data_IF_995972699752
#
_entry.id   IF_995972699752
#
_cell.length_a   1.000
_cell.length_b   1.000
_cell.length_c   1.000
_cell.angle_alpha   90.00
_cell.angle_beta   90.00
_cell.angle_gamma   90.00
#
_symmetry.space_group_name_H-M   'P 1'
#
loop_
_entity.id
_entity.type
_entity.pdbx_description
1 polymer ?
#
# COMPACT_ATOMS: atom_id res chain seq x y z
N UNK A 1 14.54 -24.94 -36.72
CA UNK A 1 15.41 -23.91 -36.48
C UNK A 1 14.73 -23.18 -35.19
N UNK A 2 15.11 -23.51 -34.13
CA UNK A 2 14.60 -22.92 -33.25
C UNK A 2 15.86 -21.64 -32.54
N UNK A 3 15.30 -20.20 -32.44
CA UNK A 3 15.96 -19.55 -32.24
C UNK A 3 15.82 -18.93 -30.89
N UNK A 4 16.76 -19.42 -30.28
CA UNK A 4 17.18 -18.82 -28.53
C UNK A 4 17.15 -17.76 -28.69
N UNK A 5 16.56 -16.78 -27.87
CA UNK A 5 16.23 -15.28 -27.44
C UNK A 5 16.86 -15.34 -25.38
N UNK A 6 18.14 -15.58 -25.30
CA UNK A 6 18.47 -15.07 -23.99
C UNK A 6 18.50 -13.20 -24.06
N UNK A 7 17.50 -12.93 -23.12
CA UNK A 7 17.28 -11.66 -22.35
C UNK A 7 18.25 -11.46 -21.14
N UNK A 8 19.54 -11.08 -21.55
CA UNK A 8 20.35 -11.13 -20.10
C UNK A 8 19.70 -9.93 -19.36
N UNK A 9 19.34 -10.40 -18.55
CA UNK A 9 19.16 -9.13 -17.04
C UNK A 9 20.08 -8.82 -15.96
N UNK A 10 20.36 -7.82 -16.08
CA UNK A 10 21.00 -7.46 -14.33
C UNK A 10 20.08 -7.30 -13.19
N UNK A 11 20.10 -8.46 -12.48
CA UNK A 11 19.21 -8.04 -10.64
C UNK A 11 18.07 -7.26 -10.60
N UNK A 12 17.31 -8.21 -10.19
CA UNK A 12 16.74 -8.02 -8.73
C UNK A 12 15.66 -8.87 -8.49
N UNK A 13 14.96 -9.15 -7.22
CA UNK A 13 14.02 -10.00 -6.80
C UNK A 13 12.85 -9.77 -7.55
N UNK A 14 12.02 -10.78 -7.95
CA UNK A 14 10.59 -11.08 -8.37
C UNK A 14 9.95 -11.62 -7.34
N UNK A 15 8.41 -10.84 -6.94
CA UNK A 15 7.10 -11.75 -6.62
C UNK A 15 6.66 -11.76 -7.41
N UNK A 16 5.64 -13.16 -7.33
CA UNK A 16 4.86 -13.99 -8.47
C UNK A 16 3.38 -13.81 -7.82
N UNK A 17 2.24 -13.20 -8.76
CA UNK A 17 0.98 -13.00 -8.25
C UNK A 17 0.00 -13.29 -9.55
N UNK A 18 -0.45 -14.95 -8.78
CA UNK A 18 -1.83 -15.65 -10.15
C UNK A 18 -2.85 -14.36 -10.16
N UNK A 19 -3.42 -14.39 -10.77
CA UNK A 19 -4.67 -13.97 -10.92
C UNK A 19 -5.48 -14.43 -12.24
N UNK A 20 -6.51 -14.84 -12.09
CA UNK A 20 -7.16 -15.84 -13.39
C UNK A 20 -8.24 -14.64 -13.74
N UNK A 21 -8.02 -13.74 -14.66
CA UNK A 21 -9.57 -12.85 -15.30
C UNK A 21 -10.62 -13.33 -16.09
N UNK A 22 -11.80 -12.79 -15.73
CA UNK A 22 -12.49 -13.01 -16.46
C UNK A 22 -12.85 -11.29 -16.99
N UNK A 23 -13.49 -11.28 -18.15
CA UNK A 23 -13.02 -9.96 -18.75
C UNK A 23 -14.14 -9.00 -18.66
N UNK A 24 -14.08 -7.99 -18.43
CA UNK A 24 -14.39 -6.44 -19.06
C UNK A 24 -14.59 -5.26 -17.67
N UNK A 25 -13.50 -4.36 -18.29
CA UNK A 25 -13.74 -3.32 -17.49
C UNK A 25 -14.30 -1.91 -17.69
N UNK A 26 -15.41 -1.22 -17.14
CA UNK A 26 -15.88 -0.01 -17.82
C UNK A 26 -14.88 1.09 -17.35
N UNK A 27 -14.63 2.32 -18.12
CA UNK A 27 -14.13 2.68 -17.65
C UNK A 27 -13.65 4.09 -16.50
N UNK A 28 -12.60 4.12 -16.18
CA UNK A 28 -12.16 4.53 -14.26
C UNK A 28 -12.91 5.92 -13.74
N UNK A 29 -13.61 6.39 -14.64
CA UNK A 29 -13.95 8.06 -14.53
C UNK A 29 -15.37 8.19 -13.93
N UNK A 30 -15.93 6.94 -13.46
CA UNK A 30 -17.90 7.31 -12.12
C UNK A 30 -17.15 6.92 -11.14
N UNK A 31 -16.07 6.31 -10.54
CA UNK A 31 -16.52 6.16 -8.78
C UNK A 31 -15.76 7.07 -7.91
N UNK A 32 -15.15 8.23 -8.23
CA UNK A 32 -14.40 9.20 -7.63
C UNK A 32 -15.17 10.07 -6.87
N UNK A 33 -16.98 10.13 -7.13
CA UNK A 33 -17.94 11.37 -6.82
C UNK A 33 -18.56 10.42 -6.05
N UNK A 34 -18.61 9.26 -5.40
CA UNK A 34 -19.54 8.98 -4.28
C UNK A 34 -19.85 8.91 -3.24
N UNK A 35 -17.79 9.10 -2.54
CA UNK A 35 -17.59 9.00 -1.23
C UNK A 35 -17.37 10.30 -0.82
N UNK A 36 -18.57 10.89 -0.60
CA UNK A 36 -18.96 12.74 0.24
C UNK A 36 -19.90 12.02 1.43
N UNK A 37 -19.83 11.95 2.15
CA UNK A 37 -20.34 11.88 3.89
C UNK A 37 -20.76 10.59 4.01
N UNK A 38 -20.64 10.44 5.00
CA UNK A 38 -21.86 9.75 6.25
C UNK A 38 -21.68 8.13 5.97
N UNK A 39 -21.12 7.43 5.78
CA UNK A 39 -20.59 5.46 6.07
C UNK A 39 -20.03 5.38 7.55
N UNK A 40 -20.45 5.46 8.47
CA UNK A 40 -19.67 4.54 9.49
C UNK A 40 -18.54 3.42 9.01
N UNK A 41 -18.37 3.65 8.75
CA UNK A 41 -16.87 2.64 8.38
C UNK A 41 -16.71 1.41 9.19
N UNK A 42 -17.33 0.43 8.12
CA UNK A 42 -17.44 -0.94 8.76
C UNK A 42 -16.34 -1.37 9.15
N UNK A 43 -15.79 -2.25 10.85
CA UNK A 43 -14.94 -2.39 11.21
C UNK A 43 -13.85 -3.29 10.04
N UNK A 44 -12.84 -2.82 10.13
CA UNK A 44 -11.93 -3.71 9.66
C UNK A 44 -11.95 -4.56 9.58
N UNK A 45 -11.81 -5.88 8.85
CA UNK A 45 -11.39 -7.42 8.70
C UNK A 45 -10.16 -7.71 9.06
N UNK A 46 -9.15 -6.45 9.05
CA UNK A 46 -7.83 -6.71 9.00
C UNK A 46 -7.12 -5.95 10.97
N UNK A 47 -6.25 -7.04 11.09
CA UNK A 47 -5.83 -6.51 12.75
C UNK A 47 -4.45 -6.13 12.44
N UNK A 48 -3.99 -5.24 13.63
CA UNK A 48 -2.80 -4.70 13.58
C UNK A 48 -1.74 -5.84 13.89
N UNK A 49 -0.95 -5.99 12.68
CA UNK A 49 0.16 -7.13 12.77
C UNK A 49 1.08 -7.28 14.35
N UNK A 50 1.38 -8.17 14.74
CA UNK A 50 1.88 -8.11 16.18
C UNK A 50 3.18 -7.48 16.16
N UNK A 51 3.95 -7.68 15.69
CA UNK A 51 5.30 -6.95 15.06
C UNK A 51 4.99 -5.79 15.50
N UNK A 52 3.84 -4.83 14.79
CA UNK A 52 3.89 -3.47 14.85
C UNK A 52 3.04 -2.70 16.25
N UNK A 53 2.79 -3.52 16.94
CA UNK A 53 1.93 -3.25 18.31
C UNK A 53 2.87 -2.20 19.24
N UNK A 54 4.26 -2.86 19.16
CA UNK A 54 5.09 -2.10 20.36
C UNK A 54 4.83 -0.19 19.60
N UNK A 55 4.75 0.09 18.36
CA UNK A 55 4.77 1.34 17.81
C UNK A 55 3.51 1.74 17.84
N UNK A 56 2.64 0.99 17.00
CA UNK A 56 1.01 1.72 17.19
C UNK A 56 0.26 1.38 18.89
N UNK A 57 0.79 0.92 19.84
CA UNK A 57 0.39 1.54 21.08
C UNK A 57 1.01 2.22 21.61
N UNK A 58 2.03 2.84 21.29
CA UNK A 58 2.73 3.30 22.03
C UNK A 58 2.10 5.38 21.58
N UNK A 59 1.03 5.32 20.46
CA UNK A 59 0.83 6.28 20.04
C UNK A 59 -0.56 6.66 20.95
N UNK A 60 -0.99 8.17 21.41
CA UNK A 60 -2.28 8.12 22.01
C UNK A 60 -3.26 8.32 21.98
N UNK A 61 -3.48 8.19 19.84
CA UNK A 61 -4.57 7.57 19.06
C UNK A 61 -4.19 7.50 18.13
N UNK A 62 -3.64 6.54 17.91
CA UNK A 62 -3.05 5.56 16.89
C UNK A 62 -4.12 5.28 15.47
N UNK A 63 -5.12 5.29 16.17
CA UNK A 63 -6.24 4.96 14.86
C UNK A 63 -6.56 6.41 14.04
N UNK A 64 -6.18 7.09 15.02
CA UNK A 64 -6.18 8.87 14.15
C UNK A 64 -5.32 9.03 13.27
N UNK A 65 -4.18 8.67 13.54
CA UNK A 65 -2.86 9.12 12.85
C UNK A 65 -2.96 7.56 12.07
N UNK A 66 -3.09 6.57 11.94
CA UNK A 66 -2.53 5.52 10.89
C UNK A 66 -4.02 4.84 10.17
N UNK A 67 -5.41 5.65 10.94
CA UNK A 67 -6.81 4.85 10.72
C UNK A 67 -6.47 3.10 10.58
N UNK A 68 -7.78 2.83 10.09
CA UNK A 68 -7.73 1.50 9.99
C UNK A 68 -6.63 0.54 9.25
N UNK A 69 -6.66 -0.50 9.76
CA UNK A 69 -5.53 -1.77 8.86
C UNK A 69 -6.57 -2.03 7.63
N UNK A 70 -5.51 -1.91 6.68
CA UNK A 70 -6.24 -1.93 5.04
C UNK A 70 -5.60 -3.40 4.44
N UNK A 71 -4.54 -3.86 5.54
CA UNK A 71 -4.24 -5.25 5.22
C UNK A 71 -3.55 -6.14 5.82
N UNK A 72 -3.33 -7.60 6.15
CA UNK A 72 -2.59 -8.12 6.52
C UNK A 72 -0.81 -7.56 6.38
N UNK A 73 -0.27 -8.07 7.47
CA UNK A 73 1.15 -8.14 7.14
C UNK A 73 1.98 -9.25 6.44
N UNK A 74 2.72 -9.19 5.63
CA UNK A 74 2.79 -9.47 4.59
C UNK A 74 4.90 -9.33 4.38
N UNK A 75 5.31 -9.67 3.68
CA UNK A 75 6.78 -9.43 3.53
C UNK A 75 6.77 -8.30 1.72
N UNK A 76 6.68 -7.60 2.21
CA UNK A 76 6.85 -6.96 0.67
C UNK A 76 8.39 -7.55 0.10
N UNK A 77 8.02 -7.62 -0.86
CA UNK A 77 8.47 -8.30 -2.33
C UNK A 77 9.89 -6.84 -2.61
N UNK A 78 9.95 -5.73 -2.37
CA UNK A 78 11.08 -5.34 -3.28
C UNK A 78 12.05 -5.06 -2.13
N UNK A 79 11.61 -4.53 -0.79
CA UNK A 79 12.63 -4.82 -0.15
C UNK A 79 13.17 -5.52 1.55
N UNK A 80 11.85 -6.71 1.26
CA UNK A 80 11.82 -7.88 2.05
C UNK A 80 11.61 -7.61 3.59
N UNK A 81 11.23 -6.27 3.85
CA UNK A 81 10.54 -5.86 4.98
C UNK A 81 8.85 -6.56 5.32
N UNK A 82 8.55 -6.76 6.48
CA UNK A 82 7.79 -6.89 7.04
C UNK A 82 6.65 -5.72 6.94
N UNK A 83 5.57 -5.21 6.19
CA UNK A 83 5.20 -4.48 5.71
C UNK A 83 3.44 -4.98 5.74
N UNK A 84 2.78 -3.53 6.69
CA UNK A 84 1.55 -3.43 6.68
C UNK A 84 0.60 -2.02 6.17
N UNK A 85 0.03 -1.93 5.37
CA UNK A 85 -1.24 -0.69 4.92
C UNK A 85 -1.92 -0.22 5.88
N UNK A 86 -2.09 0.92 6.39
CA UNK A 86 -3.05 1.37 6.94
C UNK A 86 -4.02 2.48 5.48
N UNK A 87 -5.26 2.75 6.36
CA UNK A 87 -5.79 4.24 5.92
C UNK A 87 -4.97 4.98 4.87
N UNK A 88 -3.94 5.65 6.08
CA UNK A 88 -3.31 6.61 6.26
C UNK A 88 -1.83 6.15 5.63
N UNK A 89 -1.28 5.44 6.01
CA UNK A 89 0.02 5.15 6.15
C UNK A 89 0.39 3.65 5.97
N UNK A 90 1.91 3.48 5.82
CA UNK A 90 2.13 2.13 5.63
C UNK A 90 3.29 1.73 6.70
N UNK A 91 3.44 0.40 7.31
CA UNK A 91 4.34 0.58 8.63
C UNK A 91 4.97 -0.53 7.63
N UNK A 92 6.58 -0.40 8.38
CA UNK A 92 7.23 -1.39 7.89
C UNK A 92 8.36 -1.71 9.10
N UNK A 93 8.88 -3.03 9.26
CA UNK A 93 9.69 -3.84 10.12
C UNK A 93 10.55 -4.65 9.55
N UNK A 94 11.82 -4.63 10.40
CA UNK A 94 12.78 -5.50 10.00
C UNK A 94 13.90 -5.65 11.00
N UNK A 95 14.10 -7.02 11.18
CA UNK A 95 15.40 -7.41 12.08
C UNK A 95 16.91 -7.25 11.31
N UNK A 96 17.72 -6.49 11.90
CA UNK A 96 19.01 -6.68 11.24
C UNK A 96 19.85 -7.61 11.31
N UNK A 97 21.20 -7.50 11.38
CA UNK A 97 22.95 -8.32 11.22
C UNK A 97 22.58 -8.89 13.05
N UNK A 98 22.43 -7.53 13.86
CA UNK A 98 22.89 -7.56 15.29
C UNK A 98 21.36 -8.27 16.14
N UNK A 99 20.04 -8.18 15.24
CA UNK A 99 18.77 -8.81 16.22
C UNK A 99 18.25 -7.80 16.52
N UNK A 100 18.38 -6.46 16.70
CA UNK A 100 18.15 -5.19 16.06
C UNK A 100 16.71 -5.24 15.70
N UNK A 101 15.40 -4.49 16.23
CA UNK A 101 14.00 -4.29 15.44
C UNK A 101 14.11 -2.94 14.91
N UNK A 102 13.59 -3.09 14.22
CA UNK A 102 13.70 -1.97 13.34
C UNK A 102 12.20 -1.53 12.60
N UNK A 103 11.87 -0.44 12.68
CA UNK A 103 10.61 0.10 12.36
C UNK A 103 10.53 1.80 11.74
N UNK A 104 10.11 1.48 10.18
CA UNK A 104 9.79 2.38 9.71
C UNK A 104 8.24 2.76 9.35
N UNK A 105 8.19 4.22 9.02
CA UNK A 105 7.55 4.43 8.33
C UNK A 105 7.66 5.15 7.11
N UNK A 106 6.60 4.07 6.21
CA UNK A 106 7.02 4.48 4.50
C UNK A 106 6.73 6.00 4.02
N UNK A 107 7.72 5.97 3.34
CA UNK A 107 7.67 7.43 2.92
C UNK A 107 6.41 8.04 1.57
N UNK A 108 5.16 7.70 2.17
CA UNK A 108 3.98 8.06 1.07
C UNK A 108 3.66 9.71 0.59
N UNK A 109 4.12 9.94 1.58
CA UNK A 109 3.88 11.81 0.94
C UNK A 109 5.47 11.79 0.18
N UNK A 110 5.95 11.54 -0.05
CA UNK A 110 7.07 11.50 -1.05
C UNK A 110 6.75 10.82 -2.47
N UNK A 111 6.16 9.97 -2.15
CA UNK A 111 5.91 8.71 -3.17
C UNK A 111 4.68 9.36 -4.08
N UNK A 112 3.55 10.31 -3.36
CA UNK A 112 2.50 10.57 -3.78
C UNK A 112 2.10 12.02 -4.03
N UNK A 113 3.08 13.19 -3.55
CA UNK A 113 3.15 14.25 -3.47
C UNK A 113 3.40 14.90 -5.39
N UNK A 114 2.20 15.20 -5.38
CA UNK A 114 2.84 15.88 -7.32
C UNK A 114 2.73 17.54 -7.10
N UNK A 115 4.20 18.36 -6.85
CA UNK A 115 3.89 19.49 -6.82
C UNK A 115 3.74 20.31 -7.81
N UNK A 116 3.41 19.91 -8.96
CA UNK A 116 2.63 21.23 -10.20
C UNK A 116 1.24 21.26 -10.54
N UNK A 117 0.61 21.10 -9.12
CA UNK A 117 -0.82 21.28 -9.28
C UNK A 117 -1.54 22.17 -7.99
N UNK A 118 -0.60 22.70 -7.34
CA UNK A 118 -1.30 23.51 -6.30
C UNK A 118 -0.71 24.82 -6.04
N UNK A 119 -1.70 25.48 -5.48
CA UNK A 119 -2.08 26.99 -5.36
C UNK A 119 -1.23 27.11 -3.31
N UNK A 120 -0.14 27.15 -3.21
CA UNK A 120 0.28 27.42 -2.40
C UNK A 120 0.12 28.80 -1.55
N UNK A 121 -0.16 28.68 0.01
CA UNK A 121 -0.15 29.45 0.62
C UNK A 121 1.31 30.15 1.48
N UNK A 122 1.89 31.29 1.48
CA UNK A 122 2.97 31.98 2.25
C UNK A 122 1.79 32.40 3.45
N UNK A 123 2.03 31.17 4.31
CA UNK A 123 1.20 31.43 5.51
C UNK A 123 2.59 31.70 6.90
N UNK A 124 2.79 33.01 7.17
CA UNK A 124 3.86 33.28 8.29
C UNK A 124 3.06 33.20 9.61
N UNK A 125 2.25 33.24 10.30
CA UNK A 125 1.87 33.51 11.69
C UNK A 125 1.77 31.79 12.14
N UNK A 126 1.87 31.88 13.25
CA UNK A 126 2.01 30.58 14.28
C UNK A 126 2.72 29.47 13.65
N UNK A 127 4.09 29.47 12.92
CA UNK A 127 4.75 29.08 12.25
C UNK A 127 5.97 28.14 13.19
N UNK A 128 6.27 27.02 12.62
CA UNK A 128 7.56 26.58 12.62
C UNK A 128 8.40 26.07 11.75
N UNK A 129 10.03 25.92 11.58
CA UNK A 129 10.71 25.95 10.85
C UNK A 129 11.82 24.82 11.34
N UNK A 130 11.21 23.72 10.68
CA UNK A 130 12.90 22.63 11.29
C UNK A 130 14.16 22.68 10.59
N UNK A 131 15.26 22.25 11.46
CA UNK A 131 16.66 22.47 10.69
C UNK A 131 16.23 22.17 9.66
N UNK A 132 17.03 23.10 8.91
CA UNK A 132 17.35 22.36 6.94
C UNK A 132 16.18 22.05 6.63
N UNK A 133 14.78 22.70 7.22
CA UNK A 133 13.78 22.17 5.40
C UNK A 133 13.32 24.15 5.14
N UNK A 134 12.77 24.08 4.14
CA UNK A 134 12.43 25.44 4.07
C UNK A 134 11.15 25.39 3.91
N UNK A 135 10.28 24.39 4.24
CA UNK A 135 8.52 24.84 4.17
C UNK A 135 8.37 24.58 6.25
N UNK A 136 7.43 26.14 6.19
CA UNK A 136 7.08 26.03 7.67
C UNK A 136 6.14 25.00 7.78
N UNK A 137 5.88 24.89 8.68
CA UNK A 137 4.48 24.03 9.40
C UNK A 137 4.35 25.03 10.46
N UNK A 138 2.55 25.58 9.79
CA UNK A 138 1.81 26.41 10.30
C UNK A 138 0.76 26.39 11.30
N UNK A 139 -0.43 27.37 12.08
CA UNK A 139 -1.23 27.01 12.21
C UNK A 139 -1.79 25.17 13.36
N UNK A 140 -2.84 24.89 12.91
CA UNK A 140 -3.52 23.56 13.59
C UNK A 140 -2.57 22.39 13.32
N UNK A 141 -2.15 22.37 11.77
CA UNK A 141 -1.40 21.33 11.46
C UNK A 141 -0.26 21.36 12.38
N UNK A 142 0.80 22.46 12.91
CA UNK A 142 1.79 22.63 13.51
C UNK A 142 1.39 21.88 14.81
N UNK A 143 0.02 22.37 15.86
CA UNK A 143 -0.14 22.13 17.03
C UNK A 143 -0.18 20.58 16.39
N UNK A 144 -0.93 20.04 15.63
CA UNK A 144 -0.73 18.45 15.65
C UNK A 144 0.07 18.07 14.99
N UNK A 145 1.10 18.49 14.31
CA UNK A 145 2.23 17.64 14.00
C UNK A 145 3.25 17.77 15.30
N UNK A 146 3.50 18.87 16.61
CA UNK A 146 4.11 18.90 17.64
C UNK A 146 3.90 17.68 18.99
N UNK A 147 2.48 17.81 18.76
CA UNK A 147 1.36 16.58 19.74
C UNK A 147 1.41 15.43 18.98
N UNK A 148 1.77 15.22 18.31
CA UNK A 148 1.92 13.50 17.81
C UNK A 148 3.22 12.95 17.09
N UNK A 149 4.39 13.81 17.98
CA UNK A 149 6.05 13.45 17.67
C UNK A 149 5.98 13.42 16.41
N UNK A 150 5.60 14.47 15.60
CA UNK A 150 5.54 14.60 14.23
C UNK A 150 6.98 14.67 13.38
N UNK A 151 7.86 14.60 13.61
CA UNK A 151 9.15 14.63 12.93
C UNK A 151 9.19 12.48 12.96
N UNK A 152 9.35 11.77 14.24
CA UNK A 152 8.91 10.41 14.20
C UNK A 152 8.15 10.10 13.49
N UNK A 153 6.68 10.23 13.28
CA UNK A 153 5.58 9.90 12.49
C UNK A 153 5.57 10.49 11.15
N UNK A 154 5.35 11.74 11.47
CA UNK A 154 4.85 12.29 9.91
C UNK A 154 6.64 12.58 9.04
N UNK A 155 7.59 12.53 9.57
CA UNK A 155 8.67 13.09 8.48
C UNK A 155 8.93 14.61 8.59
N UNK A 156 9.85 15.19 7.69
CA UNK A 156 10.01 16.08 7.11
C UNK A 156 8.84 17.18 6.68
N UNK A 157 8.43 18.21 6.21
CA UNK A 157 7.81 18.56 5.98
C UNK A 157 8.35 18.95 4.43
N UNK A 158 7.83 18.53 3.35
CA UNK A 158 8.45 18.64 1.88
C UNK A 158 7.30 19.17 0.86
N UNK A 159 6.70 20.16 1.49
CA UNK A 159 5.67 21.09 0.76
C UNK A 159 4.98 22.21 1.71
N UNK A 160 5.22 23.41 1.23
CA UNK A 160 4.25 24.85 1.38
C UNK A 160 2.89 24.00 1.82
N UNK A 161 2.04 24.84 2.54
CA UNK A 161 0.38 24.50 2.89
C UNK A 161 0.22 25.17 1.44
N UNK A 162 -1.02 24.36 1.06
CA UNK A 162 -1.61 24.72 -0.34
C UNK A 162 -3.25 24.60 0.05
N UNK A 163 -4.12 25.22 -0.72
CA UNK A 163 -5.41 24.91 -0.25
C UNK A 163 -6.21 24.37 -1.62
N UNK A 164 -7.21 22.95 -0.92
CA UNK A 164 -8.70 22.68 -1.72
C UNK A 164 -9.59 22.33 -1.21
N UNK A 165 -10.54 22.87 -1.62
CA UNK A 165 -12.16 22.53 -1.19
C UNK A 165 -12.13 23.45 -0.04
N UNK A 166 -11.39 24.53 0.45
CA UNK A 166 -12.06 25.03 1.34
C UNK A 166 -10.93 24.52 2.73
N UNK A 167 -10.38 23.79 2.30
CA UNK A 167 -9.10 22.72 3.30
C UNK A 167 -7.36 23.35 3.16
N UNK A 168 -7.13 23.30 4.11
CA UNK A 168 -5.53 23.52 4.40
C UNK A 168 -4.61 22.04 4.33
N UNK A 169 -3.85 21.40 2.93
CA UNK A 169 -3.25 20.71 3.06
C UNK A 169 -1.28 21.00 3.39
N UNK A 170 -0.99 19.85 3.91
CA UNK A 170 0.67 19.83 3.69
C UNK A 170 0.80 18.65 3.76
N UNK A 171 1.98 18.22 2.37
CA UNK A 171 2.85 16.82 2.60
C UNK A 171 4.06 16.95 3.35
N UNK A 172 3.87 15.89 4.00
CA UNK A 172 5.18 15.28 4.94
C UNK A 172 5.98 14.10 4.31
N UNK A 173 6.86 13.76 4.72
CA UNK A 173 7.83 12.35 4.34
C UNK A 173 6.63 11.18 4.14
N UNK A 174 6.22 10.98 5.50
CA UNK A 174 5.14 9.61 5.50
C UNK A 174 4.03 10.18 5.40
N UNK A 175 3.27 11.23 5.23
CA UNK A 175 1.91 11.58 5.40
C UNK A 175 1.15 12.75 4.45
N UNK A 176 -0.12 13.28 3.99
CA UNK A 176 -0.40 14.30 4.36
C UNK A 176 -1.39 14.74 5.26
N UNK A 177 -1.07 15.98 6.32
CA UNK A 177 -1.76 16.55 7.26
C UNK A 177 -3.20 17.43 6.66
N UNK A 178 -4.29 17.30 7.09
CA UNK A 178 -5.13 18.54 6.00
C UNK A 178 -5.85 19.25 7.61
N UNK A 179 -5.91 20.28 7.61
CA UNK A 179 -6.94 21.05 8.30
C UNK A 179 -8.58 21.64 7.70
N UNK A 180 -9.62 21.55 8.31
CA UNK A 180 -10.70 21.74 8.32
C UNK A 180 -11.03 23.03 8.92
N UNK A 181 -10.85 23.95 8.79
CA UNK A 181 -11.36 25.17 9.45
C UNK A 181 -12.46 25.18 10.10
N UNK A 182 -13.86 24.67 9.18
CA UNK A 182 -15.00 24.24 9.52
C UNK A 182 -15.23 23.00 10.61
N UNK A 183 -14.39 22.33 11.18
CA UNK A 183 -14.43 21.44 11.95
C UNK A 183 -14.18 22.10 13.78
N UNK A 184 -14.79 21.73 14.48
CA UNK A 184 -14.00 22.11 16.02
C UNK A 184 -13.04 21.89 15.97
N UNK A 185 -11.89 22.43 16.93
CA UNK A 185 -10.98 22.37 17.14
C UNK A 185 -10.15 21.54 17.17
N UNK A 186 -10.70 20.73 18.28
CA UNK A 186 -10.41 18.65 18.48
C UNK A 186 -10.40 18.27 17.41
N UNK A 187 -11.12 18.25 16.48
CA UNK A 187 -11.00 17.21 14.89
C UNK A 187 -11.04 18.42 13.94
N UNK A 188 -10.29 19.25 14.02
CA UNK A 188 -10.23 20.39 12.46
C UNK A 188 -8.37 19.66 12.17
N UNK A 189 -8.04 18.73 12.06
CA UNK A 189 -6.97 18.48 11.60
C UNK A 189 -7.10 16.90 11.62
N UNK A 190 -7.13 16.30 10.78
CA UNK A 190 -6.90 14.96 9.77
C UNK A 190 -6.02 14.59 9.03
N UNK A 191 -5.38 12.94 8.72
CA UNK A 191 -4.68 12.86 7.53
C UNK A 191 -5.19 12.67 6.24
N UNK A 192 -4.53 12.50 4.85
CA UNK A 192 -5.03 12.08 3.53
C UNK A 192 -4.60 10.81 3.74
N UNK A 193 -5.71 9.90 3.34
CA UNK A 193 -5.74 8.50 3.44
C UNK A 193 -4.79 7.59 2.19
N UNK A 194 -3.54 8.10 2.21
CA UNK A 194 -2.30 8.03 1.58
C UNK A 194 -1.77 6.48 1.45
N UNK A 195 -2.61 5.74 2.10
CA UNK A 195 -2.19 4.36 2.28
C UNK A 195 -3.32 3.66 1.18
N UNK A 196 -4.22 4.33 1.11
CA UNK A 196 -5.23 3.83 0.06
C UNK A 196 -5.14 3.98 -1.06
N UNK A 197 -4.68 5.10 -0.78
CA UNK A 197 -4.22 5.76 -2.76
C UNK A 197 -3.12 5.02 -2.94
N UNK A 198 -1.87 4.77 -2.16
CA UNK A 198 -0.98 4.12 -3.04
C UNK A 198 -1.34 2.56 -3.22
N UNK A 199 -2.43 1.70 -2.38
CA UNK A 199 -2.65 1.15 -3.02
C UNK A 199 -4.15 0.74 -4.01
N UNK A 200 -4.21 1.20 -4.55
CA UNK A 200 -5.28 1.91 -5.51
C UNK A 200 -4.71 1.56 -7.15
N UNK A 201 -3.52 2.75 -6.31
CA UNK A 201 -2.41 2.44 -7.77
C UNK A 201 -1.65 1.54 -8.24
N UNK A 202 -1.12 -0.06 -6.87
CA UNK A 202 -0.68 -0.93 -6.88
C UNK A 202 -2.06 -2.30 -6.86
N UNK A 203 -2.70 -2.68 -7.99
CA UNK A 203 -3.72 -3.40 -8.01
C UNK A 203 -3.26 -4.89 -7.99
N UNK A 204 -2.00 -5.64 -8.46
CA UNK A 204 -1.68 -7.09 -8.00
C UNK A 204 -1.59 -6.73 -6.92
N UNK A 205 -0.51 -6.20 -6.30
CA UNK A 205 -0.16 -6.49 -4.72
C UNK A 205 -1.90 -5.87 -3.39
N UNK A 206 -2.56 -5.18 -3.94
CA UNK A 206 -3.67 -4.81 -3.28
C UNK A 206 -4.77 -6.55 -3.19
N UNK A 207 -5.03 -6.78 -4.46
CA UNK A 207 -5.50 -8.35 -4.29
C UNK A 207 -5.02 -9.16 -3.37
N UNK A 208 -3.30 -9.52 -3.22
CA UNK A 208 -3.31 -10.64 -2.56
C UNK A 208 -3.26 -9.92 -0.84
N UNK A 209 -3.08 -8.85 -0.57
CA UNK A 209 -2.64 -8.21 0.61
C UNK A 209 -3.91 -7.61 1.61
N UNK A 210 -5.01 -7.69 0.54
CA UNK A 210 -6.62 -7.42 1.56
C UNK A 210 -7.25 -8.53 1.20
N UNK A 211 -7.18 -9.75 0.90
CA UNK A 211 -7.66 -10.72 0.86
C UNK A 211 -7.37 -11.25 2.24
N UNK A 212 -8.39 -11.85 3.25
CA UNK A 212 -8.25 -12.18 4.36
C UNK A 212 -7.55 -13.54 4.42
N UNK A 213 -6.71 -14.26 5.17
CA UNK A 213 -5.60 -15.26 4.69
C UNK A 213 -7.19 -16.67 4.58
N UNK A 214 -8.30 -16.53 4.76
CA UNK A 214 -9.32 -17.32 5.21
C UNK A 214 -10.32 -16.99 3.91
N UNK A 215 -10.34 -16.04 2.97
CA UNK A 215 -11.15 -15.98 1.79
C UNK A 215 -10.39 -16.41 0.74
N UNK A 216 -11.55 -17.66 0.69
CA UNK A 216 -11.21 -17.95 -0.44
C UNK A 216 -11.85 -17.25 -2.10
N UNK A 217 -10.90 -17.07 -3.15
CA UNK A 217 -10.91 -15.76 -3.90
C UNK A 217 -11.83 -16.52 -4.54
N UNK A 218 -13.05 -15.80 -4.45
CA UNK A 218 -14.48 -15.97 -5.34
C UNK A 218 -13.67 -14.91 -6.53
N UNK A 219 -13.35 -15.22 -7.68
CA UNK A 219 -13.42 -14.41 -8.85
C UNK A 219 -14.44 -14.97 -9.92
N UNK A 220 -15.61 -13.56 -9.50
CA UNK A 220 -16.73 -13.47 -10.19
C UNK A 220 -16.77 -13.60 -11.70
N UNK A 221 -16.51 -14.72 -12.32
CA UNK A 221 -16.72 -15.23 -13.66
C UNK A 221 -17.87 -15.31 -14.01
N UNK A 222 -18.76 -14.64 -14.48
CA UNK A 222 -20.25 -14.51 -14.90
C UNK A 222 -20.43 -16.52 -15.75
N UNK A 223 -20.20 -17.43 -15.19
CA UNK A 223 -20.56 -18.59 -14.88
C UNK A 223 -20.73 -19.35 -14.11
N UNK A 224 -21.73 -19.64 -13.24
CA UNK A 224 -22.22 -20.73 -12.34
C UNK A 224 -21.42 -21.30 -11.54
N UNK A 225 -21.22 -20.72 -10.52
CA UNK A 225 -20.95 -21.46 -9.06
C UNK A 225 -19.59 -22.17 -9.14
N UNK A 226 -18.35 -21.49 -9.27
CA UNK A 226 -16.67 -22.79 -9.26
C UNK A 226 -16.18 -21.45 -8.08
N UNK A 227 -16.25 -21.72 -7.18
CA UNK A 227 -14.93 -21.09 -5.89
C UNK A 227 -13.65 -21.68 -6.87
N UNK A 228 -12.71 -20.67 -6.77
CA UNK A 228 -11.98 -21.65 -7.05
C UNK A 228 -11.21 -21.24 -5.74
N UNK A 229 -9.62 -22.03 -5.34
CA UNK A 229 -8.53 -21.63 -4.71
C UNK A 229 -7.14 -21.92 -5.37
N UNK A 230 -6.23 -20.78 -5.19
CA UNK A 230 -5.18 -20.23 -5.84
C UNK A 230 -4.27 -20.63 -5.37
N UNK A 231 -2.91 -21.68 -4.92
CA UNK A 231 -2.02 -21.85 -4.17
C UNK A 231 -0.50 -21.15 -5.01
N UNK A 232 0.27 -20.74 -4.42
CA UNK A 232 1.29 -20.56 -4.94
C UNK A 232 2.72 -20.70 -4.61
N UNK A 233 3.43 -20.82 -5.16
CA UNK A 233 4.93 -21.95 -4.49
C UNK A 233 6.06 -21.56 -4.88
N UNK A 234 7.17 -20.43 -4.47
CA UNK A 234 8.28 -20.44 -5.27
C UNK A 234 9.36 -21.58 -4.83
N UNK A 235 10.08 -21.88 -5.72
CA UNK A 235 11.44 -22.27 -5.31
C UNK A 235 12.72 -22.02 -4.54
N UNK A 236 12.75 -21.15 -5.01
CA UNK A 236 13.78 -20.25 -4.26
C UNK A 236 13.61 -18.76 -3.47
N UNK A 237 13.78 -18.43 -2.33
CA UNK A 237 13.14 -17.59 -1.55
C UNK A 237 14.17 -16.48 -1.82
N UNK A 238 15.66 -16.37 -2.06
CA UNK A 238 15.75 -15.47 -2.69
C UNK A 238 17.08 -15.77 -4.00
N UNK A 239 17.14 -15.35 -4.96
CA UNK A 239 17.45 -15.26 -6.42
C UNK A 239 18.73 -14.47 -6.60
N UNK A 240 19.83 -15.05 -7.26
CA UNK A 240 20.96 -14.41 -7.65
C UNK A 240 20.17 -14.12 -9.11
N UNK A 241 20.87 -13.33 -9.76
CA UNK A 241 20.35 -12.79 -11.35
C UNK A 241 20.33 -13.70 -12.09
N UNK A 242 21.30 -14.52 -12.32
CA UNK A 242 21.68 -15.45 -12.97
C UNK A 242 20.98 -17.14 -12.89
N UNK A 243 20.24 -17.07 -11.35
CA UNK A 243 19.58 -18.43 -10.97
C UNK A 243 18.08 -18.37 -11.41
N UNK A 244 17.55 -19.18 -12.61
CA UNK A 244 16.14 -19.47 -12.82
C UNK A 244 15.18 -19.99 -11.74
N UNK A 245 14.31 -19.07 -11.89
CA UNK A 245 13.39 -19.66 -10.38
C UNK A 245 11.82 -20.26 -11.06
N UNK A 246 11.71 -21.40 -9.99
CA UNK A 246 10.33 -22.16 -10.49
C UNK A 246 9.34 -21.47 -9.96
N UNK A 247 8.09 -21.13 -10.65
CA UNK A 247 6.97 -20.66 -9.48
C UNK A 247 5.97 -21.73 -10.15
N UNK A 248 5.47 -22.57 -9.24
CA UNK A 248 4.48 -23.68 -8.94
C UNK A 248 3.24 -22.64 -8.80
N UNK A 249 2.21 -23.16 -9.71
CA UNK A 249 1.00 -22.59 -8.95
C UNK A 249 -0.28 -24.00 -9.31
N UNK A 250 -0.96 -24.24 -8.05
CA UNK A 250 -2.13 -25.14 -7.94
C UNK A 250 -3.40 -24.24 -7.98
N UNK A 251 -4.74 -24.69 -8.78
CA UNK A 251 -5.39 -24.70 -8.63
C UNK A 251 -6.74 -25.74 -8.49
N UNK A 252 -7.57 -25.32 -7.74
CA UNK A 252 -8.32 -26.34 -6.94
C UNK A 252 -9.28 -25.45 -7.00
N UNK A 253 -10.57 -26.41 -6.80
CA UNK A 253 -11.97 -26.28 -6.38
C UNK A 253 -12.05 -26.31 -5.13
N UNK A 254 -13.41 -26.21 -4.42
CA UNK A 254 -13.86 -26.28 -3.25
C UNK A 254 -14.02 -27.56 -2.52
N UNK A 255 -13.46 -28.30 -3.17
CA UNK A 255 -13.12 -29.37 -2.64
C UNK A 255 -11.53 -30.27 -2.87
N UNK A 256 -10.68 -28.95 -2.97
CA UNK A 256 -9.32 -29.42 -2.84
C UNK A 256 -9.11 -29.72 -4.36
N UNK A 257 -9.72 -30.24 -4.98
CA UNK A 257 -9.62 -31.35 -6.32
C UNK A 257 -8.79 -29.73 -7.34
N UNK A 258 -7.69 -30.32 -8.23
CA UNK A 258 -6.83 -29.70 -9.08
C UNK A 258 -7.91 -29.30 -10.65
N UNK A 259 -7.94 -28.09 -10.79
CA UNK A 259 -8.44 -27.87 -12.02
C UNK A 259 -8.02 -27.66 -13.28
N UNK A 260 -8.14 -28.54 -14.08
CA UNK A 260 -7.52 -28.62 -15.79
C UNK A 260 -8.03 -27.43 -16.23
N UNK A 261 -7.37 -27.01 -17.51
CA UNK A 261 -7.19 -25.74 -17.93
C UNK A 261 -7.43 -24.33 -17.22
N UNK A 262 -7.41 -24.26 -16.19
CA UNK A 262 -7.05 -22.79 -15.63
C UNK A 262 -6.56 -21.87 -16.35
N UNK A 263 -7.38 -20.69 -16.57
CA UNK A 263 -6.60 -19.16 -17.08
C UNK A 263 -6.00 -18.62 -15.90
N UNK A 264 -4.53 -18.97 -15.55
CA UNK A 264 -3.30 -17.86 -14.95
C UNK A 264 -2.78 -16.77 -15.66
N UNK A 265 -2.66 -15.89 -15.15
CA UNK A 265 -1.60 -14.68 -15.61
C UNK A 265 -0.94 -14.74 -13.87
N UNK A 266 0.50 -14.33 -14.31
CA UNK A 266 1.33 -14.49 -12.61
C UNK A 266 2.15 -12.71 -13.00
N UNK A 267 1.73 -12.20 -12.58
CA UNK A 267 2.19 -10.75 -12.14
C UNK A 267 3.23 -10.57 -11.26
N UNK A 268 4.26 -10.33 -12.05
CA UNK A 268 5.78 -10.45 -11.03
C UNK A 268 6.28 -8.99 -10.79
N UNK A 269 6.33 -8.41 -9.59
CA UNK A 269 6.75 -7.36 -9.20
C UNK A 269 8.08 -7.42 -8.94
N UNK A 270 9.14 -6.13 -9.93
CA UNK A 270 10.22 -6.15 -9.80
C UNK A 270 10.36 -4.84 -8.98
N UNK A 271 11.53 -4.39 -8.68
CA UNK A 271 12.39 -4.08 -7.66
C UNK A 271 12.01 -2.53 -7.74
N UNK A 272 12.29 -2.19 -8.72
CA UNK A 272 11.62 -0.90 -9.25
C UNK A 272 9.88 -0.99 -9.03
N UNK A 273 9.29 -1.61 -8.86
CA UNK A 273 7.85 -1.44 -8.45
C UNK A 273 7.09 -1.28 -9.71
N UNK A 274 7.58 -1.70 -10.60
CA UNK A 274 6.88 -2.25 -11.86
C UNK A 274 6.31 -3.44 -12.13
N UNK A 275 5.72 -4.03 -12.89
CA UNK A 275 4.88 -5.15 -12.95
C UNK A 275 5.45 -6.01 -14.09
N UNK A 276 5.83 -7.03 -14.08
CA UNK A 276 6.17 -8.01 -15.58
C UNK A 276 4.98 -9.13 -15.59
N UNK A 277 3.73 -8.86 -15.99
CA UNK A 277 2.78 -10.25 -16.65
C UNK A 277 3.89 -11.27 -17.28
N UNK A 278 3.45 -12.88 -16.73
CA UNK A 278 3.91 -13.99 -17.21
C UNK A 278 2.66 -14.60 -17.62
N UNK A 279 2.31 -15.58 -18.71
CA UNK A 279 1.51 -16.21 -18.96
C UNK A 279 1.73 -17.83 -18.51
N UNK A 280 1.84 -18.29 -17.64
CA UNK A 280 1.64 -20.13 -18.20
C UNK A 280 0.95 -20.62 -19.07
N UNK A 281 1.65 -21.49 -18.95
CA UNK A 281 0.52 -22.72 -19.74
C UNK A 281 -1.01 -23.26 -18.86
N UNK A 282 -2.16 -23.37 -19.76
CA UNK A 282 -3.04 -23.87 -19.14
C UNK A 282 -2.86 -24.95 -18.00
N UNK A 283 -4.03 -24.88 -16.60
CA UNK A 283 -3.41 -25.98 -15.76
C UNK A 283 -3.24 -27.19 -16.32
N UNK A 284 -2.43 -28.60 -15.98
CA UNK A 284 -2.90 -29.42 -16.02
C UNK A 284 -3.35 -30.25 -14.50
N UNK A 285 -4.20 -31.43 -14.64
CA UNK A 285 -4.71 -32.16 -13.37
C UNK A 285 -2.79 -33.14 -12.85
#
# INVERSE_FOLDING_TARGET
MQRDRHLQFITTFFLVIAVISGCNFPPYQQWLAQRTATETAAPSEFTVGVQFHALYYSLHDPQRIFGQPISQPFIDPVNGHLSQYFTNMRLEYYRDQTGEELYFLSALGQQLFEPAEHEYLLIEKNCVTLEGSQFPICHEIRTFYEQNNGIQIFGAPISHVFTQNNRYYQYFDNACLVWDPMKPIDRSVSLVNLGEQYLATHEPLRYTITSPINSTMTIDGQGTDSEFSVSISVEHIYLNPSTPQTITILVTDRTDIPVSNAWVTVWIMLPDESYQAYRPADTSP
#
